data_IF_824195720294
#
_entry.id   IF_824195720294
#
_cell.length_a   1.000
_cell.length_b   1.000
_cell.length_c   1.000
_cell.angle_alpha   90.00
_cell.angle_beta   90.00
_cell.angle_gamma   90.00
#
_symmetry.space_group_name_H-M   'P 1'
#
loop_
_entity.id
_entity.type
_entity.pdbx_description
1 polymer ?
#
# COMPACT_ATOMS: atom_id res chain seq x y z
N UNK A 1 19.65 -13.40 -12.60
CA UNK A 1 19.02 -14.52 -12.46
C UNK A 1 18.34 -13.75 -11.10
N UNK A 2 18.83 -13.46 -10.18
CA UNK A 2 17.93 -12.47 -8.65
C UNK A 2 17.13 -11.24 -8.99
N UNK A 3 18.28 -10.56 -9.82
CA UNK A 3 17.81 -8.84 -9.91
C UNK A 3 16.89 -8.91 -11.50
N UNK A 4 16.90 -9.96 -11.95
CA UNK A 4 15.99 -9.96 -13.35
C UNK A 4 14.63 -10.03 -12.71
N UNK A 5 14.29 -11.55 -11.45
CA UNK A 5 13.51 -12.20 -11.06
C UNK A 5 12.95 -10.60 -9.96
N UNK A 6 13.55 -10.03 -9.26
CA UNK A 6 13.36 -9.22 -8.70
C UNK A 6 12.50 -7.79 -9.99
N UNK A 7 13.33 -7.45 -10.95
CA UNK A 7 12.75 -6.50 -11.92
C UNK A 7 11.48 -6.83 -12.66
N UNK A 8 11.05 -7.95 -13.12
CA UNK A 8 9.98 -8.50 -13.80
C UNK A 8 8.80 -8.19 -12.86
N UNK A 9 9.05 -9.20 -11.46
CA UNK A 9 8.14 -8.58 -10.55
C UNK A 9 7.53 -7.52 -9.69
N UNK A 10 8.45 -6.58 -9.80
CA UNK A 10 7.70 -5.37 -10.00
C UNK A 10 7.12 -4.82 -11.11
N UNK A 11 7.80 -4.93 -12.14
CA UNK A 11 6.97 -5.03 -13.50
C UNK A 11 5.60 -4.70 -13.84
N UNK A 12 5.24 -6.08 -13.58
CA UNK A 12 4.10 -6.48 -13.50
C UNK A 12 3.33 -5.41 -12.61
N UNK A 13 3.59 -5.48 -10.93
CA UNK A 13 3.06 -4.53 -10.05
C UNK A 13 2.55 -3.06 -11.33
N UNK A 14 3.92 -2.30 -11.71
CA UNK A 14 3.44 -1.35 -12.49
C UNK A 14 2.64 -1.33 -13.73
N UNK A 15 2.50 -2.59 -14.40
CA UNK A 15 1.37 -2.73 -15.14
C UNK A 15 0.05 -2.60 -14.97
N UNK A 16 -0.23 -2.84 -13.49
CA UNK A 16 -1.39 -2.66 -13.02
C UNK A 16 -1.66 -1.40 -12.35
N UNK A 17 -0.63 -0.35 -13.07
CA UNK A 17 -1.47 1.17 -12.58
C UNK A 17 -1.56 1.82 -11.22
N UNK A 18 -1.34 0.59 -10.06
CA UNK A 18 -1.25 0.99 -9.01
C UNK A 18 -0.71 2.32 -8.48
N UNK A 19 -1.13 3.09 -7.77
CA UNK A 19 -0.25 4.63 -7.19
C UNK A 19 0.22 4.59 -5.78
N UNK A 20 -0.01 3.07 -5.13
CA UNK A 20 0.29 2.67 -3.91
C UNK A 20 0.54 1.02 -3.09
N UNK A 21 1.31 0.90 -3.29
CA UNK A 21 1.65 -0.49 -2.88
C UNK A 21 2.15 -0.56 -1.15
N UNK A 22 1.51 -1.74 -0.73
CA UNK A 22 1.18 -1.77 0.95
C UNK A 22 2.03 -3.23 1.13
N UNK A 23 2.72 -3.34 1.98
CA UNK A 23 3.86 -5.15 1.96
C UNK A 23 4.13 -4.90 3.69
N UNK A 24 3.70 -6.25 4.19
CA UNK A 24 4.11 -6.36 5.35
C UNK A 24 5.62 -6.50 5.44
N UNK A 25 6.46 -6.91 4.35
CA UNK A 25 8.07 -7.49 4.31
C UNK A 25 8.62 -6.34 4.08
N UNK A 26 9.92 -6.22 4.30
CA UNK A 26 10.84 -5.02 3.84
C UNK A 26 11.29 -5.45 2.05
N UNK A 27 10.80 -3.91 1.46
CA UNK A 27 11.38 -4.03 0.22
C UNK A 27 12.57 -3.50 -0.42
N UNK A 28 13.36 -4.74 -1.05
CA UNK A 28 14.97 -4.45 -1.23
C UNK A 28 14.84 -2.95 -1.88
N UNK A 29 16.23 -2.65 -2.03
CA UNK A 29 16.41 -0.48 -2.24
C UNK A 29 16.32 -0.55 -3.92
N UNK A 30 16.79 -1.93 -4.54
CA UNK A 30 16.45 -1.64 -6.10
C UNK A 30 15.25 -1.83 -6.59
N UNK A 31 14.30 -2.54 -5.60
CA UNK A 31 12.60 -2.74 -6.02
C UNK A 31 12.15 -0.87 -5.94
N UNK A 32 12.40 -0.34 -4.77
CA UNK A 32 12.16 0.86 -4.24
C UNK A 32 12.55 1.81 -5.03
N UNK A 33 13.75 1.77 -5.97
CA UNK A 33 14.32 2.64 -7.33
C UNK A 33 13.14 2.58 -8.33
N UNK A 34 12.76 1.15 -8.51
CA UNK A 34 12.12 0.87 -9.49
C UNK A 34 10.46 1.42 -9.64
N UNK A 35 10.23 1.51 -8.34
CA UNK A 35 8.38 1.87 -7.81
C UNK A 35 8.83 3.48 -7.87
N UNK A 36 9.92 4.07 -7.24
CA UNK A 36 9.62 5.44 -7.50
C UNK A 36 10.32 5.90 -9.17
N UNK A 37 10.99 5.34 -10.19
CA UNK A 37 10.55 5.46 -11.58
C UNK A 37 9.34 5.51 -12.06
N UNK A 38 8.62 4.73 -11.60
CA UNK A 38 6.77 4.67 -11.71
C UNK A 38 6.00 5.61 -11.57
N UNK A 39 6.38 6.49 -10.12
CA UNK A 39 5.74 7.25 -9.34
C UNK A 39 4.83 6.40 -8.56
N UNK A 40 5.15 5.18 -8.18
CA UNK A 40 4.36 4.50 -6.97
C UNK A 40 4.61 4.45 -5.67
N UNK A 41 4.18 4.74 -4.17
CA UNK A 41 4.29 5.16 -3.31
C UNK A 41 4.63 3.81 -2.61
N UNK A 42 5.72 3.51 -2.22
CA UNK A 42 5.46 2.16 -1.41
C UNK A 42 5.43 2.06 0.26
N UNK A 43 4.37 1.44 0.88
CA UNK A 43 4.71 1.37 2.48
C UNK A 43 4.74 0.05 2.74
N UNK A 44 5.83 -0.15 3.61
CA UNK A 44 6.59 -1.67 3.64
C UNK A 44 6.63 -1.64 5.36
N UNK A 45 6.81 -3.26 5.83
CA UNK A 45 6.49 -3.23 7.24
C UNK A 45 5.39 -3.55 7.77
N UNK A 46 4.09 -2.88 7.06
CA UNK A 46 2.92 -2.62 7.76
C UNK A 46 2.61 -4.24 8.26
N UNK A 47 1.89 -3.90 9.94
CA UNK A 47 1.65 -4.93 10.69
C UNK A 47 0.57 -5.39 9.71
N UNK A 48 0.39 -7.03 10.12
CA UNK A 48 -0.89 -7.90 9.64
C UNK A 48 -1.90 -7.38 9.62
N UNK A 49 -2.11 -6.80 11.22
CA UNK A 49 -3.66 -6.13 11.21
C UNK A 49 -3.92 -5.04 10.52
N UNK A 50 -3.06 -3.99 10.45
CA UNK A 50 -3.55 -2.97 9.57
C UNK A 50 -3.72 -3.23 8.60
N UNK A 51 -3.49 -4.11 7.33
CA UNK A 51 -3.47 -4.99 6.12
C UNK A 51 -4.87 -5.22 5.77
N UNK A 52 -4.91 -6.36 6.71
CA UNK A 52 -6.61 -6.83 6.37
C UNK A 52 -7.77 -5.18 6.73
N UNK A 53 -6.82 -5.02 7.98
CA UNK A 53 -8.29 -3.58 7.58
C UNK A 53 -8.08 -2.70 6.73
N UNK A 54 -7.12 -2.20 5.99
CA UNK A 54 -6.98 -1.44 4.54
C UNK A 54 -6.98 -2.54 3.67
N UNK A 55 -7.18 -3.34 3.12
CA UNK A 55 -8.08 -4.80 2.90
C UNK A 55 -9.37 -4.83 2.83
N UNK A 56 -10.27 -4.71 4.13
CA UNK A 56 -11.56 -4.19 4.09
C UNK A 56 -12.18 -3.01 3.45
N UNK A 57 -11.12 -2.13 3.62
CA UNK A 57 -11.86 -0.52 3.71
C UNK A 57 -12.03 -0.07 2.15
N UNK A 58 -10.19 -1.06 1.25
CA UNK A 58 -10.39 -0.40 0.24
C UNK A 58 -10.99 -1.70 -0.76
N UNK A 59 -11.20 -2.69 -0.47
CA UNK A 59 -11.74 -4.08 -1.34
C UNK A 59 -10.57 -4.51 -2.01
N UNK A 60 -9.36 -3.97 -1.28
CA UNK A 60 -8.12 -4.48 -1.90
C UNK A 60 -8.17 -6.19 -1.69
N UNK A 61 -7.23 -6.62 -2.83
CA UNK A 61 -6.73 -8.13 -2.89
C UNK A 61 -5.16 -8.77 -1.76
N UNK A 62 -5.29 -9.48 -1.20
CA UNK A 62 -4.45 -9.20 -0.21
C UNK A 62 -3.86 -10.71 -0.59
N UNK A 63 -2.92 -10.86 -1.92
CA UNK A 63 -2.10 -11.80 -2.10
C UNK A 63 -1.02 -12.15 -1.92
N UNK A 64 0.52 -12.88 -1.72
CA UNK A 64 1.28 -13.06 -1.99
C UNK A 64 2.51 -13.18 -3.37
N UNK A 65 1.14 -12.98 -4.06
CA UNK A 65 2.28 -13.42 -5.73
C UNK A 65 1.39 -12.29 -6.29
N UNK A 66 2.14 -11.18 -7.19
CA UNK A 66 1.60 -9.86 -7.94
C UNK A 66 1.52 -10.43 -8.95
N UNK A 67 1.83 -11.42 -9.61
CA UNK A 67 0.88 -12.14 -10.51
C UNK A 67 -0.27 -12.74 -10.89
N UNK A 68 -0.97 -13.35 -9.63
CA UNK A 68 -2.13 -13.30 -9.23
C UNK A 68 -2.94 -12.13 -9.24
N UNK A 69 -2.35 -11.12 -9.27
CA UNK A 69 -3.44 -9.79 -9.08
C UNK A 69 -3.74 -8.93 -10.43
N UNK A 70 -5.34 -8.91 -10.07
CA UNK A 70 -5.86 -8.25 -11.12
C UNK A 70 -5.95 -7.26 -11.42
N UNK A 71 -7.01 -6.65 -12.14
CA UNK A 71 -6.76 -5.04 -12.61
C UNK A 71 -7.81 -4.02 -11.57
N UNK A 72 -8.46 -5.20 -10.18
CA UNK A 72 -9.34 -4.45 -9.27
C UNK A 72 -8.57 -4.27 -8.18
N UNK A 73 -7.21 -4.10 -8.19
CA UNK A 73 -6.35 -3.99 -6.56
C UNK A 73 -6.99 -2.27 -6.33
N UNK A 74 -7.55 -2.29 -5.25
CA UNK A 74 -8.06 -1.64 -4.02
C UNK A 74 -8.69 -0.23 -4.80
N UNK A 75 -9.01 -0.13 -5.66
CA UNK A 75 -9.64 0.93 -6.20
C UNK A 75 -10.66 1.46 -5.55
N UNK A 76 -11.31 0.85 -4.44
CA UNK A 76 -12.44 1.36 -3.66
C UNK A 76 -11.53 2.83 -2.47
N UNK A 77 -10.30 3.17 -2.59
CA UNK A 77 -9.51 4.55 -1.87
C UNK A 77 -9.85 5.83 -2.95
N UNK A 78 -10.42 6.39 -2.16
CA UNK A 78 -10.71 7.99 -2.30
C UNK A 78 -9.40 8.91 -1.92
N UNK A 79 -9.01 8.94 -1.03
CA UNK A 79 -7.90 9.80 -0.21
C UNK A 79 -7.01 9.01 0.33
N UNK A 80 -5.26 9.28 -0.41
CA UNK A 80 -4.23 8.76 0.97
C UNK A 80 -3.77 10.16 0.75
N UNK A 81 -3.49 10.57 2.38
CA UNK A 81 -2.90 11.80 2.57
C UNK A 81 -1.78 11.28 3.93
N UNK A 82 -0.70 11.60 4.11
CA UNK A 82 0.33 11.96 5.00
C UNK A 82 0.04 13.57 5.80
N UNK A 83 -0.19 13.42 7.17
CA UNK A 83 -0.19 13.90 8.31
C UNK A 83 0.49 13.92 9.19
N UNK A 84 1.57 15.05 9.34
CA UNK A 84 2.15 15.36 10.21
C UNK A 84 1.52 15.60 11.85
N UNK A 85 1.08 14.84 12.96
CA UNK A 85 0.71 15.05 13.89
C UNK A 85 1.79 14.62 15.00
N UNK A 86 1.82 15.29 15.73
CA UNK A 86 2.87 15.67 17.10
C UNK A 86 4.34 15.66 16.44
N UNK A 87 4.85 14.63 16.49
CA UNK A 87 6.74 14.27 16.26
C UNK A 87 6.63 13.07 14.72
N UNK A 88 5.26 12.88 14.90
CA UNK A 88 5.00 11.36 13.52
C UNK A 88 4.35 11.44 12.72
N UNK A 89 4.49 11.48 11.45
CA UNK A 89 3.93 11.06 10.20
C UNK A 89 2.91 10.18 10.17
N UNK A 90 1.87 10.21 10.01
CA UNK A 90 1.04 9.02 9.48
C UNK A 90 -0.04 8.91 8.29
N UNK A 91 -0.07 7.86 7.57
CA UNK A 91 -0.80 8.34 6.89
C UNK A 91 -2.09 7.29 6.83
N UNK A 92 -2.72 8.61 6.27
CA UNK A 92 -4.38 8.10 6.11
C UNK A 92 -5.22 8.05 5.08
N UNK A 93 -6.05 6.67 4.89
CA UNK A 93 -6.51 6.41 4.05
C UNK A 93 -8.28 6.40 3.78
N UNK A 94 -8.63 7.13 2.98
CA UNK A 94 -10.15 7.81 3.40
C UNK A 94 -10.52 7.99 2.73
N UNK A 95 -12.00 8.31 2.42
CA UNK A 95 -12.96 8.54 0.82
C UNK A 95 -13.04 7.15 0.39
N UNK A 96 -13.21 5.84 1.54
CA UNK A 96 -13.52 4.54 0.91
C UNK A 96 -14.63 4.54 0.50
N UNK A 97 -15.02 3.76 -0.75
CA UNK A 97 -16.24 3.50 -1.28
C UNK A 97 -17.37 2.91 -0.54
N UNK A 98 -16.97 2.15 -0.24
CA UNK A 98 -17.71 0.87 0.88
C UNK A 98 -16.70 0.55 2.05
N UNK A 99 -16.16 1.40 2.92
CA UNK A 99 -15.67 0.77 3.72
C UNK A 99 -15.79 -0.22 4.87
N UNK A 100 -15.76 -1.70 4.94
CA UNK A 100 -15.58 -2.36 6.04
C UNK A 100 -14.97 -2.52 6.95
N UNK A 101 -13.81 -1.65 7.49
CA UNK A 101 -13.23 -1.31 8.58
C UNK A 101 -13.18 0.04 8.97
N UNK A 102 -12.97 0.57 9.76
CA UNK A 102 -12.87 2.21 10.35
C UNK A 102 -11.55 2.15 11.26
N UNK A 103 -11.11 3.10 11.89
CA UNK A 103 -9.86 3.50 12.82
C UNK A 103 -10.22 4.25 13.51
N UNK A 104 -10.17 4.03 14.67
CA UNK A 104 -10.45 5.71 15.48
C UNK A 104 -8.79 5.75 16.15
N UNK A 105 -8.80 7.02 15.50
CA UNK A 105 -7.27 7.90 16.46
C UNK A 105 -7.57 8.85 17.10
N UNK A 106 -7.22 8.65 18.81
CA UNK A 106 -7.68 9.52 20.21
C UNK A 106 -6.17 10.02 20.03
N UNK A 107 -6.08 11.39 19.78
CA UNK A 107 -5.12 12.39 20.09
C UNK A 107 -5.39 12.44 21.81
N UNK A 108 -4.12 12.79 22.69
CA UNK A 108 -4.74 13.27 23.75
C UNK A 108 -4.07 14.50 23.57
N UNK A 109 -5.36 15.74 24.16
CA UNK A 109 -5.02 17.08 24.18
C UNK A 109 -3.52 17.29 25.40
N UNK A 110 -2.79 18.30 24.68
CA UNK A 110 -1.33 18.24 25.01
C UNK A 110 -1.53 19.47 26.31
#
# INVERSE_FOLDING_TARGET
MEEEYIQQLYEDIIQLKTDVVISEKSISDLAQHYLMGASVTDFHRVWKTDKNHIARACGTWTDSRPEELGEDVGTGAGLLEIKKIGHEHLTFITECEDPKACTFFLEEPS
#
